data_IF_337753356996
#
_entry.id   IF_337753356996
#
_cell.length_a   1.000
_cell.length_b   1.000
_cell.length_c   1.000
_cell.angle_alpha   90.00
_cell.angle_beta   90.00
_cell.angle_gamma   90.00
#
_symmetry.space_group_name_H-M   'P 1'
#
loop_
_entity.id
_entity.type
_entity.pdbx_description
1 polymer ?
#
# COMPACT_ATOMS: atom_id res chain seq x y z
N UNK A 1 43.59 26.09 -45.21
CA UNK A 1 42.49 25.80 -44.37
C UNK A 1 43.26 25.56 -42.80
N UNK A 2 43.55 26.41 -42.48
CA UNK A 2 44.18 26.20 -40.86
C UNK A 2 43.04 25.82 -39.84
N UNK A 3 43.38 24.46 -39.23
CA UNK A 3 43.02 23.21 -38.72
C UNK A 3 42.66 24.40 -36.65
N UNK A 4 41.79 24.68 -36.71
CA UNK A 4 41.72 25.47 -35.33
C UNK A 4 42.00 24.08 -34.10
N UNK A 5 43.40 24.41 -33.33
CA UNK A 5 43.27 23.41 -32.41
C UNK A 5 42.00 23.94 -31.30
N UNK A 6 41.86 22.52 -30.84
CA UNK A 6 40.70 22.85 -29.81
C UNK A 6 41.28 22.80 -28.75
N UNK A 7 40.90 23.96 -27.79
CA UNK A 7 41.68 24.18 -26.89
C UNK A 7 41.20 23.34 -25.81
N UNK A 8 42.19 23.16 -24.64
CA UNK A 8 42.05 21.91 -23.75
C UNK A 8 41.27 22.39 -22.49
N UNK A 9 40.82 23.22 -22.37
CA UNK A 9 40.13 23.96 -21.42
C UNK A 9 38.71 23.49 -21.65
N UNK A 10 38.15 23.41 -23.06
CA UNK A 10 36.59 23.19 -22.91
C UNK A 10 36.53 21.53 -22.79
N UNK A 11 37.12 20.69 -23.04
CA UNK A 11 37.84 19.34 -23.15
C UNK A 11 37.17 19.30 -21.43
N UNK A 12 37.99 20.07 -20.06
CA UNK A 12 37.70 19.91 -18.80
C UNK A 12 36.02 20.27 -18.65
N UNK A 13 35.63 20.90 -19.16
CA UNK A 13 34.33 21.82 -18.21
C UNK A 13 33.18 20.48 -19.07
N UNK A 14 33.26 19.83 -20.16
CA UNK A 14 32.14 18.82 -20.57
C UNK A 14 32.11 17.63 -19.92
N UNK A 15 34.06 17.08 -18.75
CA UNK A 15 34.19 16.32 -18.04
C UNK A 15 33.52 16.61 -16.18
N UNK A 16 33.51 17.80 -16.35
CA UNK A 16 32.86 18.54 -14.95
C UNK A 16 31.37 18.34 -15.47
N UNK A 17 30.57 18.50 -16.50
CA UNK A 17 29.53 18.48 -16.54
C UNK A 17 29.17 16.96 -16.47
N UNK A 18 29.55 16.01 -17.03
CA UNK A 18 29.02 14.55 -16.80
C UNK A 18 29.56 14.24 -15.00
N UNK A 19 30.19 14.72 -14.88
CA UNK A 19 30.74 14.36 -13.40
C UNK A 19 29.19 14.87 -12.39
N UNK A 20 28.54 15.79 -12.86
CA UNK A 20 27.58 16.38 -11.85
C UNK A 20 26.26 15.64 -12.28
N UNK A 21 25.78 15.83 -13.67
CA UNK A 21 24.35 15.36 -14.63
C UNK A 21 24.61 13.86 -14.21
N UNK A 22 25.23 13.21 -14.38
CA UNK A 22 25.24 11.24 -14.55
C UNK A 22 24.94 11.18 -13.03
N UNK A 23 25.51 11.36 -11.27
CA UNK A 23 25.49 10.99 -10.17
C UNK A 23 23.73 11.53 -9.81
N UNK A 24 23.43 12.66 -10.59
CA UNK A 24 22.08 13.09 -10.61
C UNK A 24 21.05 12.42 -11.05
N UNK A 25 21.32 12.51 -12.24
CA UNK A 25 20.54 10.97 -12.73
C UNK A 25 20.29 9.98 -12.34
N UNK A 26 21.37 9.29 -11.38
CA UNK A 26 21.31 7.84 -10.55
C UNK A 26 20.32 8.14 -9.59
N UNK A 27 20.21 9.21 -8.69
CA UNK A 27 19.61 9.83 -7.44
C UNK A 27 18.09 9.80 -8.29
N UNK A 28 18.17 10.40 -9.00
CA UNK A 28 16.62 10.68 -10.40
C UNK A 28 15.78 9.11 -10.33
N UNK A 29 16.67 8.36 -10.76
CA UNK A 29 16.27 6.77 -11.41
C UNK A 29 16.27 6.23 -10.12
N UNK A 30 17.06 6.62 -9.76
CA UNK A 30 16.78 5.13 -8.46
C UNK A 30 15.47 5.85 -7.23
N UNK A 31 15.16 7.15 -6.90
CA UNK A 31 14.26 8.04 -6.44
C UNK A 31 12.48 7.23 -7.46
N UNK A 32 12.80 7.23 -8.53
CA UNK A 32 11.53 6.82 -9.30
C UNK A 32 11.40 4.65 -9.31
N UNK A 33 12.58 4.57 -9.20
CA UNK A 33 12.73 3.06 -8.82
C UNK A 33 12.01 2.83 -7.18
N UNK A 34 12.42 3.53 -6.37
CA UNK A 34 11.54 3.52 -4.83
C UNK A 34 10.13 3.67 -5.74
N UNK A 35 9.93 4.81 -5.79
CA UNK A 35 8.37 5.46 -5.90
C UNK A 35 7.68 4.31 -6.42
N UNK A 36 7.96 3.88 -7.65
CA UNK A 36 6.97 2.98 -8.65
C UNK A 36 7.05 2.02 -7.31
N UNK A 37 8.02 0.68 -6.71
CA UNK A 37 7.81 -0.38 -6.41
C UNK A 37 7.50 0.01 -5.01
N UNK A 38 7.21 1.31 -4.46
CA UNK A 38 6.43 1.86 -3.40
C UNK A 38 4.81 1.82 -3.71
N UNK A 39 4.54 1.98 -4.40
CA UNK A 39 3.23 2.03 -5.20
C UNK A 39 3.13 0.86 -5.42
N UNK A 40 3.36 0.13 -5.73
CA UNK A 40 2.68 -1.31 -6.44
C UNK A 40 2.65 -1.70 -5.31
N UNK A 41 3.93 -2.25 -3.73
CA UNK A 41 3.27 -2.74 -2.65
C UNK A 41 2.17 -1.98 -1.97
N UNK A 42 1.62 -0.48 -2.35
CA UNK A 42 0.53 0.34 -1.66
C UNK A 42 -1.02 -0.83 -2.44
N UNK A 43 -0.31 -0.65 -3.82
CA UNK A 43 -1.49 -1.05 -4.27
C UNK A 43 -2.18 -2.97 -4.11
N UNK A 44 -1.04 -3.57 -3.93
CA UNK A 44 -1.32 -4.66 -3.35
C UNK A 44 -1.97 -5.26 -1.70
N UNK A 45 -1.33 -4.39 -0.72
CA UNK A 45 -1.97 -3.81 0.71
C UNK A 45 -3.31 -3.55 0.24
N UNK A 46 -3.68 -2.72 -0.87
CA UNK A 46 -5.30 -2.36 -0.96
C UNK A 46 -6.03 -3.39 -1.12
N UNK A 47 -5.60 -3.64 -2.31
CA UNK A 47 -6.41 -5.34 -2.98
C UNK A 47 -6.17 -6.51 -2.13
N UNK A 48 -5.20 -6.95 -1.07
CA UNK A 48 -5.21 -8.07 -0.37
C UNK A 48 -6.42 -7.29 1.22
N UNK A 49 -6.24 -6.39 1.39
CA UNK A 49 -6.58 -5.56 2.25
C UNK A 49 -8.28 -5.74 2.03
N UNK A 50 -8.95 -5.04 1.12
CA UNK A 50 -10.14 -5.10 0.79
C UNK A 50 -10.49 -6.22 0.59
N UNK A 51 -10.34 -7.40 -0.09
CA UNK A 51 -10.68 -8.46 0.03
C UNK A 51 -10.78 -9.11 1.38
N UNK A 52 -9.19 -9.31 2.23
CA UNK A 52 -9.56 -9.87 3.83
C UNK A 52 -10.65 -8.82 4.21
N UNK A 53 -10.87 -7.85 4.08
CA UNK A 53 -12.24 -7.23 5.18
C UNK A 53 -13.55 -7.18 4.08
N UNK A 54 -13.75 -7.08 3.20
CA UNK A 54 -15.04 -8.23 2.67
C UNK A 54 -14.93 -9.41 2.78
N UNK A 55 -14.14 -10.52 2.88
CA UNK A 55 -14.70 -11.70 3.80
C UNK A 55 -14.87 -11.94 4.98
N UNK A 56 -14.06 -10.94 5.82
CA UNK A 56 -14.33 -10.26 7.36
C UNK A 56 -15.72 -9.95 7.57
N UNK A 57 -16.20 -9.04 6.87
CA UNK A 57 -17.40 -8.51 6.63
C UNK A 57 -18.80 -9.20 6.33
N UNK A 58 -18.79 -10.65 5.71
CA UNK A 58 -19.54 -11.25 5.07
C UNK A 58 -20.02 -12.40 6.45
N UNK A 59 -18.94 -12.23 7.33
CA UNK A 59 -19.04 -13.12 8.21
C UNK A 59 -19.69 -12.68 9.62
N UNK A 60 -19.78 -11.22 9.41
CA UNK A 60 -20.37 -10.43 10.93
C UNK A 60 -22.11 -10.93 10.50
N UNK A 61 -22.50 -11.41 12.08
CA UNK A 61 -23.78 -11.80 12.15
C UNK A 61 -24.63 -10.81 12.61
N UNK A 62 -25.70 -10.33 11.71
CA UNK A 62 -26.41 -9.20 11.98
C UNK A 62 -27.87 -9.73 12.10
N UNK A 63 -28.38 -9.73 13.56
CA UNK A 63 -29.85 -9.90 13.61
C UNK A 63 -31.00 -9.12 13.08
N UNK A 64 -31.76 -9.65 12.25
CA UNK A 64 -33.25 -8.75 12.07
C UNK A 64 -33.60 -7.37 12.48
N UNK A 65 -33.09 -6.89 13.62
CA UNK A 65 -33.47 -5.62 14.31
C UNK A 65 -32.00 -4.92 13.94
N UNK A 66 -31.21 -5.08 13.48
CA UNK A 66 -29.56 -4.53 12.84
C UNK A 66 -28.57 -4.47 13.98
N UNK A 67 -28.88 -5.07 15.02
CA UNK A 67 -28.01 -5.82 16.32
C UNK A 67 -26.64 -6.41 15.56
N UNK A 68 -25.52 -6.66 15.94
CA UNK A 68 -24.18 -7.18 15.30
C UNK A 68 -24.14 -7.89 16.82
N UNK A 69 -23.97 -9.44 16.44
CA UNK A 69 -24.54 -10.39 17.76
C UNK A 69 -22.64 -10.98 17.73
N UNK A 70 -22.00 -11.04 16.87
CA UNK A 70 -20.39 -11.60 16.89
C UNK A 70 -20.00 -10.95 15.63
N UNK A 71 -18.64 -10.99 16.33
CA UNK A 71 -17.29 -10.47 15.15
C UNK A 71 -15.72 -10.76 15.39
N UNK A 72 -15.71 -11.79 16.42
CA UNK A 72 -14.81 -12.58 16.02
C UNK A 72 -14.47 -13.73 14.69
N UNK A 73 -15.73 -14.28 14.62
CA UNK A 73 -15.48 -15.04 13.43
C UNK A 73 -14.86 -13.89 11.97
N UNK A 74 -15.73 -13.24 12.46
CA UNK A 74 -15.22 -11.79 11.19
C UNK A 74 -13.98 -11.54 11.17
N UNK A 75 -13.42 -11.32 12.22
CA UNK A 75 -12.02 -10.85 12.67
C UNK A 75 -10.71 -12.15 12.35
N UNK A 76 -11.15 -13.20 12.59
CA UNK A 76 -10.36 -14.65 12.08
C UNK A 76 -10.92 -15.02 10.75
N UNK A 77 -11.67 -14.28 9.80
CA UNK A 77 -12.10 -15.13 8.47
C UNK A 77 -10.75 -13.97 7.50
N UNK A 78 -10.93 -12.80 8.28
CA UNK A 78 -10.31 -11.44 7.61
C UNK A 78 -8.57 -11.49 7.68
N UNK A 79 -8.63 -12.02 9.22
CA UNK A 79 -6.88 -11.97 9.10
C UNK A 79 -6.30 -13.24 8.42
N UNK A 80 -7.84 -14.24 8.54
CA UNK A 80 -6.69 -15.51 7.63
C UNK A 80 -6.36 -15.22 6.00
N UNK A 81 -7.26 -14.75 4.87
CA UNK A 81 -7.50 -14.02 4.25
C UNK A 81 -6.27 -13.17 3.68
N UNK A 82 -5.95 -12.62 4.62
CA UNK A 82 -4.95 -11.64 4.72
C UNK A 82 -3.72 -12.47 4.21
N UNK A 83 -3.44 -13.21 5.83
CA UNK A 83 -1.97 -14.24 5.82
C UNK A 83 -1.95 -15.24 4.73
N UNK A 84 -3.05 -15.58 3.88
CA UNK A 84 -2.97 -16.34 3.14
C UNK A 84 -2.62 -15.46 1.64
N UNK A 85 -2.88 -14.39 1.64
CA UNK A 85 -2.50 -13.86 0.31
C UNK A 85 -1.24 -12.49 0.42
N UNK A 86 -0.92 -12.33 1.50
CA UNK A 86 0.24 -11.40 1.57
C UNK A 86 1.49 -12.24 1.60
N UNK A 87 1.91 -11.35 0.72
CA UNK A 87 3.44 -11.07 0.28
C UNK A 87 4.43 -11.25 1.51
N UNK A 88 5.56 -11.29 1.32
CA UNK A 88 6.97 -10.83 2.62
C UNK A 88 6.78 -9.40 2.97
N UNK A 89 6.64 -8.87 2.20
CA UNK A 89 6.35 -7.06 2.45
C UNK A 89 5.71 -6.74 3.07
N UNK A 90 4.55 -7.47 3.25
CA UNK A 90 3.26 -7.03 3.57
C UNK A 90 3.14 -7.78 4.99
N UNK A 91 2.35 -6.95 6.50
CA UNK A 91 2.31 -7.39 7.25
C UNK A 91 0.46 -7.14 7.52
N UNK A 92 0.09 -7.96 8.65
CA UNK A 92 -1.52 -7.53 8.96
C UNK A 92 -1.06 -6.84 10.34
N UNK A 93 -1.39 -5.56 10.32
CA UNK A 93 -1.31 -5.01 11.57
C UNK A 93 -2.40 -5.20 12.71
N UNK A 94 -3.78 -4.87 12.26
CA UNK A 94 -4.47 -5.55 12.95
C UNK A 94 -6.12 -5.18 11.80
N UNK A 95 -7.08 -6.34 12.70
CA UNK A 95 -8.60 -6.62 12.41
C UNK A 95 -9.68 -5.94 13.09
N UNK A 96 -10.28 -4.93 12.56
CA UNK A 96 -11.64 -4.68 13.35
C UNK A 96 -13.03 -5.23 12.47
N UNK A 97 -13.58 -5.74 13.06
CA UNK A 97 -14.78 -6.08 12.36
C UNK A 97 -16.11 -5.77 13.56
N UNK A 98 -16.80 -5.29 13.25
CA UNK A 98 -18.32 -4.63 13.82
C UNK A 98 -18.87 -3.68 13.40
N UNK A 99 -19.28 -2.33 13.83
CA UNK A 99 -20.23 -0.87 13.12
C UNK A 99 -18.61 -0.42 13.02
N UNK A 100 -18.62 0.29 11.63
CA UNK A 100 -17.72 0.80 11.12
C UNK A 100 -18.85 2.39 10.69
N UNK A 101 -18.50 3.47 10.98
CA UNK A 101 -19.47 5.00 10.26
C UNK A 101 -21.03 4.49 9.89
N UNK A 102 -21.69 3.63 10.99
CA UNK A 102 -22.75 3.33 11.58
C UNK A 102 -23.33 2.07 10.46
N UNK A 103 -22.57 1.60 9.49
CA UNK A 103 -22.85 0.26 8.90
C UNK A 103 -21.76 -1.06 8.97
N UNK A 104 -22.04 -2.22 9.67
CA UNK A 104 -21.74 -3.17 9.82
C UNK A 104 -20.58 -3.33 8.37
N UNK A 105 -19.47 -3.89 9.11
CA UNK A 105 -18.28 -3.79 8.31
C UNK A 105 -17.07 -4.16 9.10
N UNK A 106 -16.03 -4.73 8.50
CA UNK A 106 -14.24 -4.53 8.73
C UNK A 106 -13.68 -3.74 8.54
N UNK A 107 -13.18 -3.13 9.29
CA UNK A 107 -11.21 -2.45 8.86
C UNK A 107 -10.24 -3.43 9.02
N UNK A 108 -9.30 -3.44 7.78
CA UNK A 108 -8.25 -3.88 8.08
C UNK A 108 -7.11 -3.37 7.96
N UNK A 109 -5.72 -3.05 8.78
CA UNK A 109 -4.45 -2.28 8.61
C UNK A 109 -3.64 -3.20 8.12
N UNK A 110 -3.32 -2.95 7.07
CA UNK A 110 -1.59 -3.27 6.28
C UNK A 110 -0.97 -2.62 6.48
N UNK A 111 0.63 -3.16 7.52
CA UNK A 111 2.07 -2.38 7.31
C UNK A 111 2.51 -2.78 5.68
N UNK A 112 3.02 -2.04 5.29
CA UNK A 112 3.92 -2.21 3.77
C UNK A 112 5.46 -2.46 4.46
N UNK A 113 6.49 -3.02 4.29
CA UNK A 113 7.85 -2.17 4.29
C UNK A 113 7.71 -1.27 2.86
N UNK A 114 8.81 -0.27 3.15
CA UNK A 114 8.85 0.41 1.50
C UNK A 114 10.95 -0.15 0.79
N UNK A 115 10.90 -0.37 0.17
CA UNK A 115 12.13 -1.50 -0.75
C UNK A 115 13.43 -0.66 -0.12
N UNK A 116 13.48 0.36 -0.36
CA UNK A 116 14.44 1.45 0.26
C UNK A 116 15.90 1.29 -0.33
N UNK A 117 15.52 1.80 -1.67
CA UNK A 117 17.09 2.15 -2.41
C UNK A 117 17.10 3.34 -2.50
N UNK A 118 16.60 4.37 -2.18
CA UNK A 118 17.02 5.83 -1.94
C UNK A 118 16.72 6.20 -0.32
N UNK A 119 16.21 5.84 0.38
CA UNK A 119 15.61 6.26 1.15
C UNK A 119 15.76 5.14 2.31
N UNK A 120 16.13 5.20 3.62
CA UNK A 120 15.87 4.31 4.89
C UNK A 120 14.48 3.46 4.61
N UNK A 121 14.73 1.90 4.77
CA UNK A 121 13.26 1.37 4.63
C UNK A 121 12.53 1.34 6.27
N UNK A 122 10.78 1.72 5.80
CA UNK A 122 10.03 2.10 7.16
C UNK A 122 8.68 1.58 6.38
N UNK A 123 7.77 1.75 8.17
CA UNK A 123 6.71 0.76 7.38
C UNK A 123 5.32 2.14 7.25
N UNK A 124 4.73 1.67 5.87
CA UNK A 124 3.68 2.71 6.04
C UNK A 124 2.47 1.96 6.24
N UNK A 125 1.35 1.97 6.95
CA UNK A 125 0.31 1.68 7.37
C UNK A 125 -1.08 2.06 6.08
N UNK A 126 -1.75 1.16 5.95
CA UNK A 126 -3.09 1.55 4.88
C UNK A 126 -3.96 0.41 5.91
N UNK A 127 -4.96 1.49 5.47
CA UNK A 127 -6.58 1.34 5.91
C UNK A 127 -7.16 0.75 5.05
N UNK A 128 -8.23 -0.50 4.92
CA UNK A 128 -8.86 -0.63 4.04
C UNK A 128 -10.36 -1.29 4.87
N UNK A 129 -11.00 -1.28 4.22
CA UNK A 129 -12.86 -1.36 4.93
C UNK A 129 -13.82 -2.16 4.26
N UNK A 130 -14.13 -3.27 4.49
CA UNK A 130 -15.31 -3.55 3.77
C UNK A 130 -16.58 -3.48 4.45
N UNK A 131 -17.39 -3.25 3.77
CA UNK A 131 -18.93 -3.04 4.36
C UNK A 131 -19.78 -4.56 3.59
N UNK A 132 -20.82 -4.63 4.38
CA UNK A 132 -21.82 -5.92 4.09
C UNK A 132 -23.15 -5.14 3.41
N UNK A 133 -23.29 -5.82 2.43
CA UNK A 133 -24.24 -5.12 1.65
C UNK A 133 -24.89 -4.47 1.97
N UNK A 134 -26.05 -3.70 1.29
CA UNK A 134 -27.34 -3.11 1.45
C UNK A 134 -28.43 -3.61 1.60
N UNK A 135 -29.24 -3.51 2.47
CA UNK A 135 -30.45 -4.04 2.58
C UNK A 135 -30.51 -5.49 3.36
N UNK A 136 -28.95 -5.67 3.91
CA UNK A 136 -28.95 -6.86 5.36
C UNK A 136 -29.02 -6.84 6.55
N UNK A 137 -29.49 -5.54 6.70
CA UNK A 137 -29.89 -5.09 7.99
C UNK A 137 -31.26 -4.15 7.79
N UNK A 138 -32.10 -4.39 8.75
CA UNK A 138 -33.80 -4.15 8.61
C UNK A 138 -33.94 -1.96 8.73
N UNK A 139 -32.68 -1.72 9.31
CA UNK A 139 -32.55 -0.17 9.08
C UNK A 139 -32.12 0.66 7.60
N UNK A 140 -31.76 -0.04 6.87
CA UNK A 140 -31.53 0.49 5.71
C UNK A 140 -32.50 0.13 4.58
N UNK A 141 -33.35 -0.42 4.92
CA UNK A 141 -34.64 -0.69 4.14
C UNK A 141 -35.54 0.79 4.09
#
# INVERSE_FOLDING_TARGET
MALRKPNPRERGQTIALYAIILPLMAIFLMGLLDYMTTSVRVMDAVGIGDLAAHAGAQEIEVLPNGVIRSTSEGNAVAATYFRNQAPSYLQLNFVRCGRYQGRPGCLVQAGIETPGFLFPKHWIAVNTVGYLAHGVTREDQ
#
